data_IF_301866169404
#
_entry.id   IF_301866169404
#
_cell.length_a   1.000
_cell.length_b   1.000
_cell.length_c   1.000
_cell.angle_alpha   90.00
_cell.angle_beta   90.00
_cell.angle_gamma   90.00
#
_symmetry.space_group_name_H-M   'P 1'
#
loop_
_entity.id
_entity.type
_entity.pdbx_description
1 polymer ?
#
# COMPACT_ATOMS: atom_id res chain seq x y z
N UNK A 1 -18.38 13.34 3.45
CA UNK A 1 -20.13 13.56 2.82
C UNK A 1 -20.25 12.39 2.25
N UNK A 2 -20.85 11.24 2.65
CA UNK A 2 -20.91 10.13 1.86
C UNK A 2 -21.97 10.33 1.20
N UNK A 3 -22.17 10.47 -0.27
CA UNK A 3 -23.02 10.36 -1.42
C UNK A 3 -23.51 8.75 -2.07
N UNK A 4 -24.54 8.08 -2.05
CA UNK A 4 -25.30 7.14 -2.80
C UNK A 4 -24.95 7.81 -3.54
N UNK A 5 -23.65 6.76 -4.28
CA UNK A 5 -23.56 6.88 -5.63
C UNK A 5 -23.69 5.05 -6.31
N UNK A 6 -24.08 4.87 -7.72
CA UNK A 6 -24.72 3.57 -8.03
C UNK A 6 -23.49 3.49 -9.31
N UNK A 7 -22.94 2.68 -9.40
CA UNK A 7 -21.86 2.46 -10.33
C UNK A 7 -21.59 0.75 -10.63
N UNK A 8 -21.09 0.94 -11.78
CA UNK A 8 -20.84 -0.44 -12.58
C UNK A 8 -19.97 -1.16 -11.64
N UNK A 9 -19.74 -2.03 -10.88
CA UNK A 9 -18.71 -3.12 -10.35
C UNK A 9 -17.52 -3.56 -10.84
N UNK A 10 -16.48 -2.96 -11.18
CA UNK A 10 -15.21 -3.18 -11.56
C UNK A 10 -14.57 -4.49 -11.47
N UNK A 11 -14.33 -4.96 -10.48
CA UNK A 11 -13.89 -5.76 -9.83
C UNK A 11 -13.19 -5.76 -8.23
N UNK A 12 -12.85 -6.60 -7.79
CA UNK A 12 -12.66 -6.31 -6.32
C UNK A 12 -11.06 -7.39 -5.95
N UNK A 13 -10.52 -6.72 -4.81
CA UNK A 13 -9.07 -7.04 -4.71
C UNK A 13 -8.92 -8.36 -3.49
N UNK A 14 -7.93 -8.00 -3.21
CA UNK A 14 -7.65 -9.23 -2.30
C UNK A 14 -7.74 -8.79 -1.17
N UNK A 15 -7.79 -8.04 -0.18
CA UNK A 15 -8.36 -7.13 0.64
C UNK A 15 -9.70 -6.90 1.00
N UNK A 16 -10.93 -7.13 0.11
CA UNK A 16 -12.12 -7.38 0.00
C UNK A 16 -12.87 -5.78 -0.79
N UNK A 17 -11.56 -4.80 -0.86
CA UNK A 17 -12.34 -3.74 -1.70
C UNK A 17 -13.08 -3.72 -3.05
N UNK A 18 -13.61 -3.01 -3.68
CA UNK A 18 -14.77 -3.02 -4.63
C UNK A 18 -14.38 -1.79 -5.11
N UNK A 19 -14.29 -1.80 -6.67
CA UNK A 19 -13.94 -0.84 -7.10
C UNK A 19 -14.65 -0.28 -8.04
N UNK A 20 -15.96 0.09 -8.15
CA UNK A 20 -16.69 0.66 -9.11
C UNK A 20 -16.75 1.97 -10.06
N UNK A 21 -17.24 2.17 -11.43
CA UNK A 21 -17.03 2.95 -12.44
C UNK A 21 -17.78 3.74 -12.83
N UNK A 22 -18.58 4.76 -13.33
CA UNK A 22 -20.11 5.17 -13.96
C UNK A 22 -19.17 6.72 -14.41
N UNK A 23 -19.41 6.29 -15.86
CA UNK A 23 -19.17 7.46 -16.96
C UNK A 23 -19.82 8.51 -16.66
N UNK A 24 -20.90 8.29 -16.34
CA UNK A 24 -21.91 9.85 -16.21
C UNK A 24 -21.53 10.65 -15.11
N UNK A 25 -20.77 10.14 -14.62
CA UNK A 25 -20.42 11.21 -13.33
C UNK A 25 -19.11 11.68 -13.86
N UNK A 26 -18.66 13.42 -13.27
CA UNK A 26 -18.00 14.24 -14.10
C UNK A 26 -16.01 13.71 -13.52
N UNK A 27 -15.23 13.26 -14.10
CA UNK A 27 -13.98 12.86 -14.00
C UNK A 27 -13.56 14.22 -13.01
N UNK A 28 -12.90 13.64 -11.69
CA UNK A 28 -11.99 12.28 -11.21
C UNK A 28 -13.10 11.84 -10.42
N UNK A 29 -14.89 11.91 -10.46
CA UNK A 29 -15.74 11.48 -9.33
C UNK A 29 -16.09 9.68 -10.00
N UNK A 30 -16.18 9.80 -11.05
CA UNK A 30 -16.37 8.79 -12.07
C UNK A 30 -16.18 7.23 -11.66
N UNK A 31 -14.65 6.80 -10.76
CA UNK A 31 -14.12 6.18 -10.43
C UNK A 31 -13.89 5.94 -8.51
N UNK A 32 -14.83 5.17 -8.18
CA UNK A 32 -14.04 5.11 -6.51
C UNK A 32 -14.24 3.60 -6.02
N UNK A 33 -13.66 3.56 -4.82
CA UNK A 33 -13.69 2.34 -4.02
C UNK A 33 -14.42 2.68 -3.02
N UNK A 34 -15.07 0.98 -2.71
CA UNK A 34 -15.75 0.92 -1.36
C UNK A 34 -15.12 -0.27 -0.50
N UNK A 35 -14.56 0.20 0.63
CA UNK A 35 -13.89 -0.54 1.56
C UNK A 35 -14.46 -1.81 2.21
N UNK A 36 -14.25 -2.83 2.64
CA UNK A 36 -14.44 -3.84 3.49
C UNK A 36 -15.73 -3.76 4.66
N UNK A 37 -16.40 -4.11 4.87
CA UNK A 37 -17.14 -4.23 6.20
C UNK A 37 -16.49 -4.59 7.49
N UNK A 38 -15.06 -5.36 6.67
CA UNK A 38 -14.18 -5.86 8.38
C UNK A 38 -13.41 -4.43 8.60
N UNK A 39 -13.30 -3.41 8.11
CA UNK A 39 -12.33 -1.92 7.92
C UNK A 39 -13.64 -1.02 8.93
N UNK A 40 -14.61 -1.29 8.45
CA UNK A 40 -15.38 0.00 9.13
C UNK A 40 -14.90 1.26 9.31
N UNK A 41 -14.80 1.92 10.05
CA UNK A 41 -14.56 3.26 9.88
C UNK A 41 -13.29 3.66 10.11
N UNK A 42 -11.71 2.41 10.14
CA UNK A 42 -10.70 2.83 10.16
C UNK A 42 -10.38 2.99 8.32
N UNK A 43 -10.72 3.05 7.74
CA UNK A 43 -10.74 2.68 6.32
C UNK A 43 -9.42 3.69 5.91
N UNK A 44 -8.29 3.44 5.16
CA UNK A 44 -7.16 4.23 4.52
C UNK A 44 -7.03 4.19 3.19
N UNK A 45 -6.41 5.10 2.69
CA UNK A 45 -6.46 4.97 0.90
C UNK A 45 -5.13 4.52 1.04
N UNK A 46 -4.24 3.76 1.48
CA UNK A 46 -3.31 3.33 1.40
C UNK A 46 -3.27 1.55 1.61
N UNK A 47 -4.33 1.20 1.90
CA UNK A 47 -4.94 -0.04 1.72
C UNK A 47 -5.55 -0.55 0.34
N UNK A 48 -5.04 0.21 -0.94
CA UNK A 48 -5.97 0.14 -2.05
C UNK A 48 -4.53 -0.69 -2.81
N UNK A 49 -4.51 -1.80 -3.15
CA UNK A 49 -3.01 -2.34 -3.71
C UNK A 49 -2.63 -1.79 -4.96
N UNK A 50 -1.43 -1.53 -5.49
CA UNK A 50 -0.80 -0.59 -6.48
C UNK A 50 -1.30 -1.22 -7.65
N UNK A 51 -1.79 -2.11 -7.89
CA UNK A 51 -2.48 -2.51 -9.04
C UNK A 51 -3.82 -1.90 -9.33
N UNK A 52 -4.58 -1.59 -8.33
CA UNK A 52 -5.86 -0.88 -7.93
C UNK A 52 -5.44 0.84 -8.32
N UNK A 53 -4.52 0.83 -7.45
CA UNK A 53 -4.20 2.60 -7.13
C UNK A 53 -4.01 2.79 -8.76
N UNK A 54 -3.22 2.36 -9.77
CA UNK A 54 -3.21 3.17 -11.62
C UNK A 54 -4.67 3.06 -11.77
N UNK A 55 -5.53 2.24 -11.37
CA UNK A 55 -6.74 2.38 -12.58
C UNK A 55 -7.60 3.11 -11.74
N UNK A 56 -7.89 3.54 -10.10
CA UNK A 56 -8.19 4.89 -9.84
C UNK A 56 -7.82 6.20 -9.76
N UNK A 57 -6.83 6.33 -10.01
CA UNK A 57 -5.79 7.60 -9.96
C UNK A 57 -6.08 7.91 -12.00
N UNK A 58 -6.84 7.22 -12.26
CA UNK A 58 -6.73 7.25 -14.48
C UNK A 58 -5.32 7.19 -14.61
N UNK A 59 -4.63 6.78 -14.05
CA UNK A 59 -2.94 6.50 -14.81
C UNK A 59 -2.97 5.55 -15.81
N UNK A 60 -4.39 4.56 -15.84
CA UNK A 60 -4.14 3.20 -16.93
C UNK A 60 -6.12 3.29 -16.64
N UNK A 61 -6.26 3.20 -18.14
CA UNK A 61 -7.89 2.54 -18.03
C UNK A 61 -7.98 1.39 -18.07
N UNK A 62 -7.28 0.74 -18.14
CA UNK A 62 -7.60 -0.98 -18.19
C UNK A 62 -7.28 -1.86 -16.61
N UNK A 63 -8.32 -2.02 -16.30
CA UNK A 63 -8.21 -2.76 -14.77
C UNK A 63 -7.32 -3.74 -14.65
N UNK A 64 -6.75 -4.11 -13.52
CA UNK A 64 -5.79 -5.10 -12.87
C UNK A 64 -6.34 -6.78 -13.45
N UNK A 65 -7.43 -6.83 -13.54
CA UNK A 65 -8.13 -8.20 -14.39
C UNK A 65 -8.49 -7.97 -15.66
N UNK A 66 -8.55 -7.14 -16.07
CA UNK A 66 -8.16 -7.08 -18.16
C UNK A 66 -6.70 -7.23 -18.23
N UNK A 67 -6.02 -6.72 -17.22
CA UNK A 67 -4.37 -6.72 -17.47
C UNK A 67 -3.68 -6.66 -16.59
N UNK A 68 -3.43 -8.13 -16.19
CA UNK A 68 -2.62 -8.78 -14.75
C UNK A 68 -1.08 -7.80 -15.04
N UNK A 69 -0.78 -7.23 -13.93
CA UNK A 69 0.57 -6.77 -13.74
C UNK A 69 1.61 -8.19 -13.65
N UNK A 70 2.79 -7.95 -14.48
CA UNK A 70 3.73 -9.00 -14.33
C UNK A 70 3.89 -9.08 -12.36
N UNK A 71 4.11 -9.76 -12.13
CA UNK A 71 4.45 -9.85 -10.42
C UNK A 71 6.62 -10.53 -10.59
N UNK A 72 6.84 -10.00 -10.21
CA UNK A 72 8.57 -10.28 -10.24
C UNK A 72 8.50 -10.96 -8.58
N UNK A 73 9.39 -12.07 -8.73
CA UNK A 73 10.07 -12.31 -7.37
C UNK A 73 10.77 -12.25 -6.46
N UNK A 74 10.63 -10.61 -6.14
CA UNK A 74 11.37 -9.58 -5.35
C UNK A 74 10.35 -8.78 -5.26
N UNK A 75 8.89 -8.78 -5.79
CA UNK A 75 7.75 -7.96 -5.35
C UNK A 75 7.57 -8.68 -4.10
N UNK A 76 7.37 -7.75 -3.15
CA UNK A 76 6.72 -8.02 -1.92
C UNK A 76 5.05 -7.89 -2.02
N UNK A 77 4.56 -8.45 -1.17
CA UNK A 77 2.87 -8.08 -0.75
C UNK A 77 2.72 -7.01 -0.54
N UNK A 78 1.53 -6.17 -0.55
CA UNK A 78 0.90 -4.76 -0.46
C UNK A 78 0.83 -5.01 0.98
N UNK A 79 1.05 -3.97 1.62
CA UNK A 79 0.72 -3.94 3.28
C UNK A 79 0.46 -2.07 3.20
N UNK A 80 -0.58 -2.31 3.98
CA UNK A 80 -1.18 -0.66 4.47
C UNK A 80 0.05 -0.23 4.94
N UNK A 81 -0.27 1.06 4.93
CA UNK A 81 0.64 2.13 6.04
C UNK A 81 0.95 1.74 7.48
N UNK A 82 1.96 1.71 7.82
CA UNK A 82 2.01 1.34 9.49
C UNK A 82 2.70 2.36 10.36
N UNK A 83 2.72 3.36 9.88
CA UNK A 83 3.03 4.52 10.62
C UNK A 83 2.59 4.85 11.56
N UNK A 84 1.75 5.04 12.00
CA UNK A 84 1.01 5.09 13.55
C UNK A 84 1.20 3.81 14.59
N UNK A 85 1.34 2.54 14.23
CA UNK A 85 2.11 1.42 14.98
C UNK A 85 3.35 1.45 15.28
N UNK A 86 3.30 1.73 16.29
CA UNK A 86 4.87 1.52 17.41
C UNK A 86 5.74 0.87 16.86
N UNK A 87 4.90 -0.49 16.98
CA UNK A 87 5.94 -1.94 16.72
C UNK A 87 6.44 -2.12 15.55
N UNK A 88 5.81 -1.42 14.14
CA UNK A 88 5.78 -1.96 13.30
C UNK A 88 6.45 -0.26 12.06
N UNK A 89 6.18 0.81 12.63
CA UNK A 89 6.72 1.91 12.01
C UNK A 89 7.98 1.57 11.41
N UNK A 90 8.16 2.24 10.43
CA UNK A 90 9.83 2.06 10.06
C UNK A 90 11.06 3.43 11.33
N UNK A 91 11.80 2.87 11.49
CA UNK A 91 12.44 3.20 12.43
C UNK A 91 13.98 3.84 11.91
N UNK A 92 14.66 4.62 11.06
CA UNK A 92 16.09 4.42 10.25
C UNK A 92 17.08 4.38 11.39
N UNK A 93 18.14 3.65 10.60
CA UNK A 93 19.15 3.19 11.40
C UNK A 93 20.79 3.44 10.71
N UNK A 94 21.43 3.17 11.10
CA UNK A 94 22.73 3.85 10.70
C UNK A 94 23.34 2.10 10.48
N UNK A 95 23.47 2.12 8.54
CA UNK A 95 23.55 0.74 7.79
C UNK A 95 25.06 0.78 7.62
N UNK A 96 25.41 1.29 8.41
CA UNK A 96 27.14 1.76 8.49
C UNK A 96 27.79 0.82 9.61
N UNK A 97 28.96 0.17 9.42
CA UNK A 97 29.60 0.09 11.01
C UNK A 97 30.37 1.10 10.82
N UNK A 98 30.98 0.60 12.13
CA UNK A 98 31.71 1.70 12.96
C UNK A 98 33.11 1.34 12.39
N UNK A 99 33.90 2.55 11.57
CA UNK A 99 34.78 2.87 11.29
C UNK A 99 35.81 2.86 12.21
N UNK A 100 36.20 3.50 13.37
CA UNK A 100 37.03 3.37 14.26
C UNK A 100 36.95 2.58 15.17
N UNK A 101 37.64 2.05 15.48
CA UNK A 101 37.67 1.04 16.79
C UNK A 101 38.56 1.13 18.37
N UNK A 102 37.94 2.01 18.72
CA UNK A 102 38.48 2.51 20.00
C UNK A 102 39.11 1.80 20.96
N UNK A 103 40.24 1.84 21.35
CA UNK A 103 40.75 0.26 22.08
C UNK A 103 40.08 0.84 23.62
N UNK A 104 39.99 -0.71 24.08
CA UNK A 104 39.38 -1.26 24.89
C UNK A 104 40.55 -1.63 26.48
N UNK A 105 40.33 -1.23 27.19
CA UNK A 105 41.07 -1.18 28.48
C UNK A 105 41.01 -2.77 28.73
N UNK A 106 42.30 -2.93 29.21
CA UNK A 106 42.12 -4.45 30.23
C UNK A 106 42.11 -5.78 29.48
N UNK A 107 42.05 -5.50 27.93
CA UNK A 107 42.47 -6.94 27.40
C UNK A 107 43.81 -7.26 27.50
N UNK A 108 44.12 -8.31 27.68
CA UNK A 108 44.94 -8.78 27.78
C UNK A 108 45.62 -9.52 26.17
N UNK A 109 47.21 -8.73 26.07
CA UNK A 109 47.55 -9.62 24.74
C UNK A 109 47.32 -11.10 24.71
N UNK A 110 46.19 -11.56 23.29
CA UNK A 110 46.10 -13.00 23.54
C UNK A 110 47.84 -13.42 22.72
N UNK A 111 48.51 -14.10 23.19
CA UNK A 111 49.33 -14.85 23.11
C UNK A 111 49.65 -15.90 21.55
#
# INVERSE_FOLDING_TARGET
MDVTRVGTLKGTDKFGNKYYEDNSYFVPRNRWVEYPEKVWLDYDATQIPPEWHRWLHHITDQTPEEKPLKTEKWVLQHEENLSIFEDKKYIPYSTTRTKIQGWQPGQKKQE
#
